data_IF_551797129205
#
_entry.id   IF_551797129205
#
_cell.length_a   1.000
_cell.length_b   1.000
_cell.length_c   1.000
_cell.angle_alpha   90.00
_cell.angle_beta   90.00
_cell.angle_gamma   90.00
#
_symmetry.space_group_name_H-M   'P 1'
#
loop_
_entity.id
_entity.type
_entity.pdbx_description
1 polymer ?
#
# COMPACT_ATOMS: atom_id res chain seq x y z
N UNK A 1 -20.63 -16.12 36.35
CA UNK A 1 -21.57 -15.05 36.92
C UNK A 1 -22.55 -16.03 35.38
N UNK A 2 -24.00 -16.05 36.29
CA UNK A 2 -24.68 -16.87 35.52
C UNK A 2 -25.06 -16.24 35.02
N UNK A 3 -25.18 -17.05 33.33
CA UNK A 3 -26.06 -17.02 32.46
C UNK A 3 -27.35 -17.68 32.55
N UNK A 4 -28.58 -17.41 32.74
CA UNK A 4 -30.20 -18.09 32.96
C UNK A 4 -30.62 -19.04 31.94
N UNK A 5 -30.64 -19.93 31.53
CA UNK A 5 -31.12 -20.75 31.29
C UNK A 5 -32.25 -21.78 31.91
N UNK A 6 -33.25 -21.64 31.52
CA UNK A 6 -33.78 -22.85 33.04
C UNK A 6 -34.06 -24.11 33.14
N UNK A 7 -34.22 -24.80 33.80
CA UNK A 7 -34.74 -25.91 34.37
C UNK A 7 -34.04 -27.55 33.61
N UNK A 8 -33.18 -28.38 34.86
CA UNK A 8 -33.35 -29.37 35.09
C UNK A 8 -31.96 -29.51 36.13
N UNK A 9 -32.84 -30.05 37.11
CA UNK A 9 -31.54 -30.70 38.50
C UNK A 9 -30.97 -30.21 39.23
N UNK A 10 -31.17 -29.90 40.68
CA UNK A 10 -30.29 -29.60 41.83
C UNK A 10 -29.09 -30.53 41.75
N UNK A 11 -28.41 -30.08 41.84
CA UNK A 11 -26.94 -30.53 42.67
C UNK A 11 -26.12 -29.38 43.44
N UNK A 12 -26.12 -29.14 44.91
CA UNK A 12 -25.65 -27.73 44.89
C UNK A 12 -23.79 -28.78 45.47
N UNK A 13 -22.98 -28.08 44.92
CA UNK A 13 -21.46 -28.35 45.59
C UNK A 13 -20.64 -26.51 45.42
N UNK A 14 -20.35 -26.02 46.54
CA UNK A 14 -19.60 -24.82 46.36
C UNK A 14 -18.24 -24.44 45.78
N UNK A 15 -18.29 -24.07 44.33
CA UNK A 15 -17.18 -23.96 43.64
C UNK A 15 -16.70 -22.72 43.78
N UNK A 16 -15.68 -22.35 43.93
CA UNK A 16 -15.05 -21.53 44.69
C UNK A 16 -14.43 -20.22 43.27
N UNK A 17 -14.41 -18.95 43.42
CA UNK A 17 -14.71 -17.50 42.17
C UNK A 17 -12.90 -18.14 41.61
N UNK A 18 -12.50 -18.89 42.08
CA UNK A 18 -11.00 -19.32 41.74
C UNK A 18 -11.02 -19.92 39.84
N UNK A 19 -11.89 -20.40 39.68
CA UNK A 19 -12.26 -21.89 38.73
C UNK A 19 -12.46 -20.53 37.58
N UNK A 20 -13.64 -19.37 37.29
CA UNK A 20 -14.01 -18.09 36.06
C UNK A 20 -12.74 -17.97 36.04
N UNK A 21 -11.69 -17.57 36.35
CA UNK A 21 -10.53 -16.71 35.59
C UNK A 21 -9.51 -17.96 35.07
N UNK A 22 -9.40 -19.52 35.07
CA UNK A 22 -8.65 -20.24 34.29
C UNK A 22 -9.26 -20.85 33.05
N UNK A 23 -10.39 -20.58 33.09
CA UNK A 23 -11.48 -20.98 32.02
C UNK A 23 -11.15 -20.03 30.88
N UNK A 24 -11.24 -18.52 31.12
CA UNK A 24 -11.02 -16.74 30.24
C UNK A 24 -9.11 -17.11 30.02
N UNK A 25 -8.26 -17.70 30.43
CA UNK A 25 -7.04 -17.98 30.02
C UNK A 25 -6.53 -18.67 29.25
N UNK A 26 -7.52 -19.91 28.95
CA UNK A 26 -7.32 -21.16 28.04
C UNK A 26 -7.48 -21.04 26.87
N UNK A 27 -8.11 -19.52 26.24
CA UNK A 27 -8.82 -19.41 24.76
C UNK A 27 -8.25 -17.86 24.00
N UNK A 28 -6.93 -17.86 24.97
CA UNK A 28 -5.93 -16.49 24.71
C UNK A 28 -4.64 -16.92 23.55
N UNK A 29 -4.66 -18.60 23.15
CA UNK A 29 -3.59 -18.41 22.10
C UNK A 29 -4.17 -19.70 21.20
N UNK A 30 -4.48 -19.27 19.82
CA UNK A 30 -4.59 -19.87 18.90
C UNK A 30 -4.45 -18.67 17.50
N UNK A 31 -3.71 -17.95 17.56
CA UNK A 31 -3.00 -17.00 16.94
C UNK A 31 -1.71 -18.26 16.47
N UNK A 32 -2.52 -18.97 15.50
CA UNK A 32 -1.61 -19.52 14.34
C UNK A 32 -0.46 -18.76 13.54
N UNK A 33 0.49 -18.52 14.02
CA UNK A 33 1.32 -18.17 12.89
C UNK A 33 2.25 -19.00 12.03
N UNK A 34 1.44 -18.76 11.34
CA UNK A 34 1.54 -19.82 9.43
C UNK A 34 2.34 -18.94 9.36
N UNK A 35 3.60 -19.68 9.08
CA UNK A 35 4.73 -18.50 8.25
C UNK A 35 4.52 -18.12 6.48
N UNK A 36 2.55 -18.64 6.66
CA UNK A 36 2.63 -18.54 4.91
C UNK A 36 1.14 -17.43 5.30
N UNK A 37 0.69 -16.88 6.16
CA UNK A 37 -0.33 -16.26 6.24
C UNK A 37 -0.20 -14.62 5.50
N UNK A 38 -0.92 -14.70 4.64
CA UNK A 38 -1.16 -13.16 3.96
C UNK A 38 -1.95 -12.21 4.71
N UNK A 39 -1.40 -11.24 5.80
CA UNK A 39 -1.63 -9.88 6.62
C UNK A 39 -1.84 -10.87 8.10
N UNK A 40 -2.22 -9.73 8.34
CA UNK A 40 -2.39 -9.83 10.33
C UNK A 40 -4.14 -9.75 10.77
N UNK A 41 -4.38 -10.46 11.74
CA UNK A 41 -5.37 -10.66 12.20
C UNK A 41 -5.74 -9.79 13.60
N UNK A 42 -6.27 -8.31 12.94
CA UNK A 42 -6.96 -7.44 14.16
C UNK A 42 -8.24 -8.12 15.02
N UNK A 43 -8.06 -7.41 16.03
CA UNK A 43 -8.96 -7.85 17.19
C UNK A 43 -10.60 -7.75 16.87
N UNK A 44 -10.73 -6.63 16.48
CA UNK A 44 -12.03 -6.08 15.47
C UNK A 44 -12.18 -6.51 14.15
N UNK A 45 -11.43 -7.11 13.49
CA UNK A 45 -11.21 -7.64 12.11
C UNK A 45 -11.55 -9.33 11.36
N UNK A 46 -12.92 -9.40 11.20
CA UNK A 46 -13.09 -11.00 10.67
C UNK A 46 -11.88 -11.18 9.46
N UNK A 47 -11.22 -10.59 8.73
CA UNK A 47 -10.76 -10.64 7.40
C UNK A 47 -9.50 -10.08 7.95
N UNK A 48 -8.02 -10.77 7.13
CA UNK A 48 -6.63 -10.54 7.38
C UNK A 48 -6.36 -8.99 6.88
N UNK A 49 -6.20 -8.11 7.62
CA UNK A 49 -5.60 -6.57 7.20
C UNK A 49 -4.22 -6.64 7.28
N UNK A 50 -4.19 -5.11 6.69
CA UNK A 50 -2.43 -4.24 6.27
C UNK A 50 -2.87 -3.30 7.47
N UNK A 51 -2.21 -2.33 7.84
CA UNK A 51 -2.15 -1.31 8.39
C UNK A 51 -1.38 -0.15 6.88
N UNK A 52 -2.53 0.66 6.01
CA UNK A 52 -2.18 1.22 5.19
C UNK A 52 -0.94 2.14 5.27
N UNK A 53 -0.53 2.71 6.83
CA UNK A 53 0.50 3.62 7.01
C UNK A 53 1.39 3.12 6.74
N UNK A 54 1.62 1.84 7.16
CA UNK A 54 3.03 0.86 6.44
C UNK A 54 3.30 0.51 5.05
N UNK A 55 1.79 0.17 4.61
CA UNK A 55 2.14 -0.21 3.21
C UNK A 55 2.38 1.27 2.40
N UNK A 56 2.35 2.14 2.75
CA UNK A 56 2.31 3.98 1.90
C UNK A 56 3.91 4.27 2.54
N UNK A 57 3.81 4.10 3.68
CA UNK A 57 5.78 4.00 3.70
C UNK A 57 6.72 3.40 3.51
N UNK A 58 6.47 2.21 2.72
CA UNK A 58 7.34 1.31 2.69
C UNK A 58 7.15 1.56 0.94
N UNK A 59 6.43 1.88 0.33
CA UNK A 59 5.52 2.48 -0.93
C UNK A 59 6.60 3.32 -1.59
N UNK A 60 6.45 4.52 -0.11
CA UNK A 60 7.88 5.88 -0.73
C UNK A 60 9.14 5.53 -0.27
N UNK A 61 9.09 4.92 0.07
CA UNK A 61 10.93 4.21 0.78
C UNK A 61 11.42 3.26 -0.36
N UNK A 62 11.17 2.75 -1.02
CA UNK A 62 10.95 2.14 -2.33
C UNK A 62 10.71 3.65 -3.93
N UNK A 63 9.81 4.17 -3.76
CA UNK A 63 9.89 4.78 -4.58
C UNK A 63 11.14 5.65 -4.88
N UNK A 64 11.41 5.98 -3.53
CA UNK A 64 12.82 7.08 -3.69
C UNK A 64 14.10 6.52 -4.34
N UNK A 65 14.41 5.06 -3.51
CA UNK A 65 15.52 4.56 -3.93
C UNK A 65 15.64 4.23 -5.65
N UNK A 66 13.94 3.68 -6.19
CA UNK A 66 13.80 3.10 -7.15
C UNK A 66 14.05 4.65 -8.38
N UNK A 67 13.36 6.01 -7.72
CA UNK A 67 13.58 7.09 -8.44
C UNK A 67 15.21 7.29 -8.40
N UNK A 68 15.65 7.58 -7.74
CA UNK A 68 17.31 7.33 -7.39
C UNK A 68 17.94 6.53 -8.51
N UNK A 69 17.78 5.66 -8.39
CA UNK A 69 18.66 4.42 -9.28
C UNK A 69 18.36 4.87 -10.83
N UNK A 70 16.98 5.28 -11.27
CA UNK A 70 16.31 5.43 -12.64
C UNK A 70 17.09 6.64 -13.03
N UNK A 71 16.95 7.87 -12.34
CA UNK A 71 17.90 9.29 -12.45
C UNK A 71 19.12 9.26 -12.78
N UNK A 72 19.70 8.45 -11.94
CA UNK A 72 21.17 7.53 -12.59
C UNK A 72 21.27 7.12 -13.78
N UNK A 73 20.46 6.08 -13.92
CA UNK A 73 20.50 5.75 -15.16
C UNK A 73 20.26 6.38 -16.16
N UNK A 74 19.02 7.45 -16.33
CA UNK A 74 19.03 8.36 -17.38
C UNK A 74 20.14 9.33 -17.12
N UNK A 75 20.76 10.02 -16.11
CA UNK A 75 21.36 11.37 -16.80
C UNK A 75 22.69 10.83 -16.74
N UNK A 76 23.58 9.26 -15.99
CA UNK A 76 25.30 9.20 -16.07
C UNK A 76 24.74 8.26 -17.17
N UNK A 77 23.85 7.66 -17.70
CA UNK A 77 24.12 6.29 -18.68
C UNK A 77 25.06 5.15 -17.65
N UNK A 78 24.46 4.96 -16.27
CA UNK A 78 25.06 4.42 -15.42
C UNK A 78 24.16 3.10 -15.27
N UNK A 79 23.91 2.13 -15.70
CA UNK A 79 22.71 0.89 -15.02
C UNK A 79 23.02 0.31 -14.27
N UNK A 80 23.96 0.50 -13.28
CA UNK A 80 24.55 -0.67 -12.40
C UNK A 80 23.99 -0.29 -11.31
N UNK A 81 23.07 1.45 -10.74
CA UNK A 81 22.69 1.45 -9.32
C UNK A 81 20.80 0.73 -10.03
N UNK A 82 21.02 0.74 -10.91
CA UNK A 82 19.39 0.58 -11.89
C UNK A 82 19.35 -1.33 -11.40
N UNK A 83 20.38 -1.56 -12.30
CA UNK A 83 20.16 -3.18 -11.88
C UNK A 83 20.50 -3.71 -10.60
N UNK A 84 20.61 -3.35 -9.62
CA UNK A 84 20.43 -3.91 -8.67
C UNK A 84 19.66 -2.90 -7.76
N UNK A 85 19.19 -2.17 -7.62
CA UNK A 85 17.61 -1.77 -7.25
C UNK A 85 16.24 -2.56 -7.76
N UNK A 86 16.62 -2.78 -9.27
CA UNK A 86 15.68 -3.71 -9.71
C UNK A 86 15.49 -5.08 -9.20
N UNK A 87 16.73 -5.24 -9.19
CA UNK A 87 16.49 -7.05 -8.41
C UNK A 87 16.37 -6.99 -7.09
N UNK A 88 16.54 -5.93 -6.27
CA UNK A 88 15.66 -5.96 -4.69
C UNK A 88 15.14 -5.48 -4.91
N UNK A 89 14.05 -5.13 -5.60
CA UNK A 89 12.65 -4.75 -5.51
C UNK A 89 11.94 -5.94 -6.04
N UNK A 90 12.15 -6.45 -6.80
CA UNK A 90 11.97 -7.93 -7.63
C UNK A 90 12.00 -9.01 -5.86
N UNK A 91 13.21 -9.01 -5.47
CA UNK A 91 13.19 -9.75 -3.95
C UNK A 91 12.24 -9.27 -3.29
N UNK A 92 11.78 -7.83 -2.97
CA UNK A 92 11.02 -7.18 -1.90
C UNK A 92 9.08 -7.91 -2.31
N UNK A 93 9.26 -7.86 -3.84
CA UNK A 93 8.10 -8.78 -3.90
C UNK A 93 7.63 -9.75 -4.11
N UNK A 94 8.75 -10.67 -4.11
CA UNK A 94 8.47 -12.03 -4.38
C UNK A 94 8.12 -12.68 -2.70
N UNK A 95 9.02 -12.13 -1.36
CA UNK A 95 8.88 -12.09 -0.40
C UNK A 95 7.40 -11.81 -0.04
N UNK A 96 7.13 -10.99 0.12
CA UNK A 96 5.56 -10.22 -0.15
C UNK A 96 4.47 -11.47 -0.33
N UNK A 97 5.11 -11.72 -1.72
CA UNK A 97 3.92 -12.66 -2.47
C UNK A 97 3.50 -14.16 -2.37
N UNK A 98 4.80 -14.63 -2.04
CA UNK A 98 5.36 -16.14 -2.18
C UNK A 98 5.32 -16.81 -0.52
N UNK A 99 6.21 -15.93 0.45
CA UNK A 99 6.99 -16.39 1.94
C UNK A 99 5.36 -15.72 3.11
N UNK A 100 5.67 -14.25 3.44
CA UNK A 100 5.21 -13.35 3.66
C UNK A 100 5.38 -11.91 4.14
N UNK A 101 4.36 -10.81 3.72
CA UNK A 101 4.60 -9.46 4.00
C UNK A 101 5.39 -8.78 4.95
N UNK A 102 5.08 -9.51 6.38
CA UNK A 102 5.64 -9.59 7.44
C UNK A 102 7.44 -9.18 7.43
N UNK A 103 8.04 -10.21 6.44
CA UNK A 103 8.89 -10.14 6.03
C UNK A 103 9.79 -9.27 4.69
N UNK A 104 9.36 -8.64 4.15
CA UNK A 104 9.93 -7.87 3.19
C UNK A 104 10.50 -6.32 3.81
N UNK A 105 11.89 -6.30 3.27
CA UNK A 105 12.90 -5.18 3.95
C UNK A 105 11.94 -3.52 4.34
N UNK A 106 11.25 -3.74 2.99
CA UNK A 106 10.31 -2.32 2.75
C UNK A 106 9.47 -2.52 3.73
N UNK A 107 8.37 -3.15 4.28
CA UNK A 107 7.59 -3.47 5.26
C UNK A 107 8.24 -3.16 6.30
N UNK A 108 8.88 -4.00 6.88
CA UNK A 108 9.63 -3.31 7.75
C UNK A 108 10.12 -2.25 8.14
N UNK A 109 10.96 -2.13 7.24
CA UNK A 109 11.35 -0.28 7.25
C UNK A 109 10.09 0.54 7.71
N UNK A 110 8.81 -0.01 6.61
CA UNK A 110 7.80 1.05 6.54
C UNK A 110 6.94 0.87 8.52
N UNK A 111 7.08 0.12 8.24
CA UNK A 111 6.44 -0.31 10.42
C UNK A 111 7.21 0.15 11.30
N UNK A 112 8.40 0.29 10.76
CA UNK A 112 9.46 1.02 11.94
C UNK A 112 9.16 2.78 11.89
N UNK A 113 8.67 3.21 11.07
CA UNK A 113 8.81 4.69 10.38
C UNK A 113 7.51 4.79 11.08
N UNK A 114 6.30 4.23 10.76
CA UNK A 114 4.93 4.90 11.28
C UNK A 114 4.97 4.29 12.92
N UNK A 115 5.45 3.30 13.48
CA UNK A 115 5.41 2.38 14.84
C UNK A 115 4.13 3.41 15.46
N UNK A 116 4.18 4.73 15.54
CA UNK A 116 3.66 5.40 16.84
C UNK A 116 2.14 5.95 16.47
N UNK A 117 1.90 5.94 15.33
CA UNK A 117 0.33 6.06 14.65
C UNK A 117 -0.12 5.66 14.89
N UNK A 118 -1.71 5.77 14.82
CA UNK A 118 -2.91 4.62 14.91
C UNK A 118 -2.72 4.55 13.59
N UNK A 119 -3.01 2.99 13.78
CA UNK A 119 -3.22 1.91 12.10
C UNK A 119 -4.35 1.91 11.94
N UNK A 120 -4.07 2.05 10.66
CA UNK A 120 -5.61 2.50 9.58
C UNK A 120 -5.45 0.67 8.95
N UNK A 121 -6.83 0.27 8.91
CA UNK A 121 -7.15 -1.08 8.49
C UNK A 121 -7.58 -1.35 7.30
N UNK A 122 -6.80 -2.18 6.10
CA UNK A 122 -7.41 -2.10 5.10
C UNK A 122 -7.39 -3.67 4.63
N UNK A 123 -8.42 -4.26 3.97
CA UNK A 123 -8.00 -5.88 3.50
C UNK A 123 -6.76 -6.10 2.44
N UNK A 124 -6.67 -7.54 3.29
CA UNK A 124 -5.55 -8.32 2.64
C UNK A 124 -5.87 -8.38 0.98
N UNK A 125 -6.54 -9.17 0.99
CA UNK A 125 -7.33 -9.27 -0.47
C UNK A 125 -6.69 -8.45 -1.87
N UNK A 126 -7.42 -7.58 -1.58
CA UNK A 126 -6.85 -6.58 -2.93
C UNK A 126 -5.56 -5.88 -2.88
N UNK A 127 -4.68 -6.23 -1.94
CA UNK A 127 -3.92 -5.59 -1.85
C UNK A 127 -2.65 -6.79 -2.25
N UNK A 128 -3.18 -8.31 -1.88
CA UNK A 128 -2.35 -9.60 -3.10
C UNK A 128 -2.33 -9.66 -4.37
N UNK A 129 -3.41 -8.84 -4.75
CA UNK A 129 -3.90 -8.42 -6.47
C UNK A 129 -2.77 -7.29 -6.80
N UNK A 130 -3.13 -6.53 -6.41
CA UNK A 130 -1.97 -5.19 -6.46
C UNK A 130 -0.55 -5.35 -6.34
N UNK A 131 -0.38 -5.71 -5.63
CA UNK A 131 1.76 -6.35 -5.44
C UNK A 131 1.41 -7.51 -6.54
N UNK A 132 0.58 -8.46 -7.10
CA UNK A 132 0.91 -9.63 -8.24
C UNK A 132 1.15 -8.60 -9.37
N UNK A 133 0.72 -7.77 -9.45
CA UNK A 133 0.72 -6.62 -10.54
C UNK A 133 2.37 -5.58 -10.99
N UNK A 134 2.63 -5.64 -9.38
CA UNK A 134 3.62 -5.08 -9.06
C UNK A 134 4.78 -6.07 -9.42
N UNK A 135 4.59 -7.26 -8.92
CA UNK A 135 5.58 -8.48 -9.15
C UNK A 135 5.91 -8.39 -10.71
N UNK A 136 4.79 -8.71 -11.81
CA UNK A 136 5.09 -8.76 -13.13
C UNK A 136 5.87 -7.40 -13.31
N UNK A 137 5.21 -6.86 -13.30
CA UNK A 137 6.28 -5.12 -14.13
C UNK A 137 7.32 -5.41 -13.43
N UNK A 138 8.41 -5.29 -12.26
CA UNK A 138 9.49 -5.52 -11.47
C UNK A 138 10.31 -7.03 -12.63
N UNK A 139 9.26 -7.76 -12.92
CA UNK A 139 10.00 -8.93 -13.21
C UNK A 139 10.45 -8.70 -14.82
N UNK A 140 9.21 -7.82 -15.47
CA UNK A 140 9.50 -7.03 -16.97
C UNK A 140 10.38 -6.44 -16.74
N UNK A 141 10.59 -5.79 -16.35
CA UNK A 141 12.07 -4.31 -15.81
C UNK A 141 13.55 -5.43 -15.77
N UNK A 142 13.17 -6.21 -14.75
CA UNK A 142 14.55 -7.25 -14.36
C UNK A 142 14.88 -8.03 -16.05
N UNK A 143 13.78 -8.60 -16.78
CA UNK A 143 14.30 -8.99 -17.76
C UNK A 143 14.84 -8.06 -18.78
N UNK A 144 14.42 -6.62 -18.81
CA UNK A 144 14.38 -5.74 -19.53
C UNK A 144 15.88 -4.72 -19.37
N UNK A 145 16.59 -4.68 -18.51
CA UNK A 145 17.22 -4.25 -17.50
C UNK A 145 18.84 -4.88 -17.10
N UNK A 146 17.85 -5.97 -16.65
CA UNK A 146 19.35 -6.67 -15.69
C UNK A 146 19.88 -7.89 -16.94
N UNK A 147 18.58 -8.41 -18.06
CA UNK A 147 19.38 -9.69 -18.32
C UNK A 147 19.95 -9.02 -20.25
N UNK A 148 19.10 -8.15 -20.32
CA UNK A 148 19.07 -7.60 -21.63
C UNK A 148 19.63 -6.50 -22.05
N UNK A 149 20.18 -5.65 -20.80
CA UNK A 149 20.62 -4.18 -20.68
C UNK A 149 19.93 -3.18 -21.94
N UNK A 150 19.03 -3.12 -22.07
CA UNK A 150 18.43 -2.37 -22.77
C UNK A 150 17.93 -0.83 -22.61
N UNK A 151 18.73 0.06 -23.33
CA UNK A 151 18.28 0.99 -22.76
C UNK A 151 17.42 1.74 -23.84
N UNK A 152 16.12 1.88 -24.12
CA UNK A 152 15.29 1.79 -24.70
C UNK A 152 13.70 3.26 -24.62
N UNK A 153 12.91 3.59 -25.48
CA UNK A 153 11.88 4.14 -24.45
C UNK A 153 10.96 3.42 -24.21
N UNK A 154 10.88 1.88 -24.07
CA UNK A 154 10.22 1.03 -23.53
C UNK A 154 10.32 0.82 -21.79
N UNK A 155 11.18 0.52 -21.52
CA UNK A 155 12.16 0.68 -20.29
C UNK A 155 11.74 2.21 -19.83
N UNK A 156 12.00 3.23 -20.29
CA UNK A 156 11.53 4.77 -19.42
C UNK A 156 10.20 4.69 -19.45
N UNK A 157 9.30 4.15 -20.15
CA UNK A 157 8.06 4.08 -20.14
C UNK A 157 7.02 3.19 -19.00
N UNK A 158 7.94 2.21 -18.93
CA UNK A 158 7.72 0.94 -17.82
C UNK A 158 8.13 1.65 -16.66
N UNK A 159 9.26 2.14 -16.36
CA UNK A 159 9.93 2.42 -15.29
C UNK A 159 8.91 4.04 -14.66
N UNK A 160 8.70 4.72 -15.67
CA UNK A 160 7.60 6.03 -15.58
C UNK A 160 6.41 5.36 -14.62
N UNK A 161 5.65 4.38 -15.53
CA UNK A 161 4.64 3.95 -15.51
C UNK A 161 4.83 3.37 -13.10
N UNK A 162 5.28 2.36 -13.37
CA UNK A 162 5.65 1.59 -12.09
C UNK A 162 6.04 2.76 -11.33
N UNK A 163 6.90 3.81 -11.04
CA UNK A 163 6.95 4.74 -10.40
C UNK A 163 6.31 5.36 -9.84
N UNK A 164 4.85 5.88 -11.41
CA UNK A 164 3.53 6.78 -10.98
C UNK A 164 3.17 5.78 -9.89
N UNK A 165 2.91 4.92 -10.32
CA UNK A 165 1.66 3.67 -9.62
C UNK A 165 2.17 3.84 -7.74
N UNK A 166 3.74 4.08 -7.48
CA UNK A 166 4.42 3.68 -6.45
C UNK A 166 4.28 4.69 -5.56
N UNK A 167 4.13 5.78 -6.41
CA UNK A 167 3.88 7.60 -6.13
C UNK A 167 2.95 7.70 -5.45
N UNK A 168 1.51 7.23 -6.59
CA UNK A 168 0.34 7.64 -6.17
C UNK A 168 0.04 6.97 -5.14
N UNK A 169 0.64 5.62 -4.61
CA UNK A 169 0.32 4.83 -3.39
C UNK A 169 1.32 5.84 -2.47
N UNK A 170 2.21 6.00 -2.38
CA UNK A 170 2.64 6.57 -1.54
C UNK A 170 2.08 7.87 -0.82
N UNK A 171 1.97 9.10 -1.95
CA UNK A 171 1.55 10.48 -1.32
C UNK A 171 0.17 10.53 -0.95
N UNK A 172 -0.79 9.84 -1.94
CA UNK A 172 -1.91 10.27 -2.29
C UNK A 172 -2.95 9.46 -1.51
N UNK A 173 -1.92 8.41 -0.76
CA UNK A 173 -3.02 6.87 -0.69
C UNK A 173 -3.76 6.19 -1.23
N UNK A 174 -3.75 6.51 -2.52
CA UNK A 174 -4.71 5.62 -3.98
C UNK A 174 -4.10 4.92 -4.07
N UNK A 175 -4.40 3.16 -3.87
CA UNK A 175 -3.96 1.98 -4.72
C UNK A 175 -4.87 1.79 -6.14
N UNK A 176 -3.97 2.63 -6.96
CA UNK A 176 -4.72 2.20 -8.11
C UNK A 176 -4.93 0.52 -8.53
N UNK A 177 -4.01 -0.18 -8.06
CA UNK A 177 -4.30 -1.62 -8.35
C UNK A 177 -5.65 -2.28 -7.24
N UNK A 178 -5.89 -1.80 -5.86
CA UNK A 178 -7.28 -1.93 -5.12
C UNK A 178 -8.40 -1.11 -5.81
N UNK A 179 -8.00 -0.32 -6.23
CA UNK A 179 -9.03 0.26 -7.68
C UNK A 179 -9.97 -0.32 -8.26
N UNK A 180 -9.17 -0.97 -8.96
CA UNK A 180 -9.45 -1.95 -10.57
C UNK A 180 -9.97 -3.27 -9.91
N UNK A 181 -9.00 -3.92 -9.01
CA UNK A 181 -9.70 -5.07 -8.48
C UNK A 181 -11.40 -4.69 -7.78
N UNK A 182 -11.25 -4.10 -7.45
CA UNK A 182 -13.07 -3.59 -6.64
C UNK A 182 -13.83 -3.67 -8.11
N UNK A 183 -13.49 -2.63 -8.85
CA UNK A 183 -14.26 -2.87 -9.92
C UNK A 183 -14.12 -4.17 -11.22
N UNK A 184 -13.16 -5.30 -11.20
CA UNK A 184 -13.50 -6.58 -11.88
C UNK A 184 -14.23 -7.66 -11.19
N UNK A 185 -13.78 -7.48 -9.40
CA UNK A 185 -14.30 -8.59 -9.05
C UNK A 185 -15.81 -8.22 -7.84
N UNK A 186 -16.50 -9.17 -8.26
CA UNK A 186 -18.18 -9.30 -7.87
C UNK A 186 -17.81 -8.48 -5.79
N UNK A 187 -16.28 -9.51 -5.16
CA UNK A 187 -16.64 -9.63 -3.99
C UNK A 187 -15.94 -7.98 -3.37
N UNK A 188 -17.04 -7.13 -3.31
CA UNK A 188 -16.67 -5.90 -2.94
C UNK A 188 -16.01 -6.37 -1.57
N UNK A 189 -14.86 -5.03 -1.42
CA UNK A 189 -13.96 -4.80 -0.16
C UNK A 189 -14.64 -4.24 0.61
N UNK A 190 -14.55 -4.99 1.89
CA UNK A 190 -15.63 -4.74 3.05
C UNK A 190 -14.97 -3.28 4.08
N UNK A 191 -13.47 -3.45 4.05
CA UNK A 191 -12.53 -3.02 4.60
C UNK A 191 -11.66 -1.64 3.65
N UNK A 192 -12.25 -0.16 3.35
CA UNK A 192 -11.26 0.09 2.30
C UNK A 192 -10.55 1.96 3.20
N UNK A 193 -9.26 1.98 3.00
CA UNK A 193 -8.89 3.31 3.46
C UNK A 193 -9.58 4.28 3.43
N UNK A 194 -9.65 4.70 4.90
CA UNK A 194 -10.83 6.30 5.21
C UNK A 194 -12.45 5.54 5.03
N UNK A 195 -12.71 4.53 4.92
CA UNK A 195 -14.09 3.68 4.39
C UNK A 195 -14.45 4.82 3.33
N UNK A 196 -13.81 4.65 2.19
CA UNK A 196 -14.22 4.92 0.88
C UNK A 196 -15.28 4.54 -0.04
N UNK A 197 -15.27 2.79 0.53
CA UNK A 197 -16.36 1.96 0.12
C UNK A 197 -17.76 2.19 0.62
N UNK A 198 -17.71 3.33 1.69
CA UNK A 198 -19.08 3.44 2.06
C UNK A 198 -19.34 4.44 1.23
N UNK A 199 -20.15 4.40 0.19
CA UNK A 199 -20.94 5.00 -0.29
C UNK A 199 -22.24 5.82 0.33
N UNK A 200 -22.71 5.80 1.32
CA UNK A 200 -23.81 6.34 2.08
C UNK A 200 -22.91 7.62 2.73
N UNK A 201 -21.60 7.68 2.94
CA UNK A 201 -20.89 8.40 3.76
C UNK A 201 -21.16 10.16 2.61
N UNK A 202 -22.08 10.84 2.63
CA UNK A 202 -21.32 12.45 2.13
C UNK A 202 -20.38 13.03 2.32
N UNK A 203 -19.64 13.86 1.40
CA UNK A 203 -18.41 14.50 1.78
C UNK A 203 -18.72 15.60 2.94
N UNK A 204 -17.58 15.54 3.84
CA UNK A 204 -17.87 16.86 5.10
C UNK A 204 -17.58 18.55 4.90
N UNK A 205 -17.95 19.16 5.05
CA UNK A 205 -17.92 20.58 4.95
C UNK A 205 -16.26 20.83 4.22
N UNK A 206 -15.53 20.39 4.93
CA UNK A 206 -13.96 20.89 5.05
C UNK A 206 -13.20 20.40 3.82
N UNK A 207 -14.15 19.49 3.47
CA UNK A 207 -13.73 18.64 1.69
C UNK A 207 -14.35 19.75 0.29
N UNK A 208 -14.62 20.45 0.53
CA UNK A 208 -15.38 21.35 -0.53
C UNK A 208 -14.45 22.44 -0.73
N UNK A 209 -14.11 22.41 -1.84
CA UNK A 209 -12.63 23.74 -2.17
C UNK A 209 -13.68 24.70 -2.65
N UNK A 210 -13.45 25.80 -1.91
CA UNK A 210 -13.93 27.07 -2.29
C UNK A 210 -13.56 27.81 -3.89
N UNK A 211 -14.19 28.53 -4.29
CA UNK A 211 -13.81 29.07 -5.46
C UNK A 211 -12.30 29.56 -5.79
N UNK A 212 -12.45 30.54 -4.84
CA UNK A 212 -11.25 31.50 -4.39
C UNK A 212 -9.81 30.02 -4.28
N UNK A 213 -10.07 29.25 -3.42
CA UNK A 213 -9.12 28.24 -3.48
C UNK A 213 -8.95 27.47 -5.22
N UNK A 214 -9.88 27.03 -5.53
CA UNK A 214 -9.72 26.81 -7.23
C UNK A 214 -9.03 27.81 -8.05
N UNK A 215 -9.57 29.18 -7.80
CA UNK A 215 -8.66 30.09 -8.55
C UNK A 215 -7.15 30.11 -8.05
N UNK A 216 -6.65 29.97 -7.20
CA UNK A 216 -5.21 30.61 -6.53
C UNK A 216 -4.37 29.28 -7.03
N UNK A 217 -4.80 27.80 -6.97
CA UNK A 217 -4.73 26.32 -7.39
C UNK A 217 -4.31 27.02 -9.15
N UNK A 218 -5.45 27.08 -10.19
CA UNK A 218 -5.14 26.96 -11.21
C UNK A 218 -3.98 28.29 -11.76
N UNK A 219 -3.96 29.56 -10.87
CA UNK A 219 -3.22 30.44 -11.26
C UNK A 219 -1.84 29.96 -10.55
N UNK A 220 -1.83 29.05 -9.70
CA UNK A 220 -0.06 28.60 -9.11
C UNK A 220 0.51 27.83 -9.97
N UNK A 221 -0.61 26.92 -10.44
CA UNK A 221 0.03 25.65 -11.34
C UNK A 221 0.03 26.56 -13.04
N UNK A 222 -0.53 27.74 -13.48
CA UNK A 222 -0.61 28.21 -14.79
C UNK A 222 1.05 28.95 -14.56
N UNK A 223 1.45 29.65 -13.68
CA UNK A 223 2.57 30.18 -13.31
C UNK A 223 3.38 29.17 -12.99
N UNK A 224 3.60 27.80 -12.43
CA UNK A 224 4.59 27.17 -12.99
C UNK A 224 4.66 26.37 -13.90
N UNK A 225 3.78 26.28 -14.77
CA UNK A 225 3.88 25.69 -16.28
C UNK A 225 4.74 27.03 -17.13
N UNK A 226 3.92 27.66 -16.73
CA UNK A 226 4.99 28.95 -17.84
C UNK A 226 6.76 29.07 -17.32
N UNK A 227 6.85 29.18 -16.11
CA UNK A 227 8.81 29.28 -15.64
C UNK A 227 8.86 27.87 -15.71
N UNK A 228 8.17 26.59 -16.28
CA UNK A 228 9.06 25.32 -16.53
C UNK A 228 8.87 25.34 -17.77
N UNK A 229 8.00 25.82 -18.51
CA UNK A 229 7.94 25.24 -20.24
C UNK A 229 8.21 26.70 -21.14
N UNK A 230 8.54 27.94 -20.36
CA UNK A 230 8.17 29.18 -21.50
C UNK A 230 8.59 28.95 -21.66
N UNK A 231 10.33 28.59 -21.89
CA UNK A 231 11.53 29.29 -22.75
C UNK A 231 11.04 27.88 -24.45
N UNK A 232 10.80 26.73 -23.80
CA UNK A 232 10.27 25.78 -24.81
C UNK A 232 9.09 26.14 -25.73
N UNK A 233 8.28 27.20 -25.48
CA UNK A 233 6.95 27.63 -25.52
C UNK A 233 7.31 28.82 -26.65
N UNK A 234 8.29 29.66 -26.26
CA UNK A 234 8.40 30.62 -26.87
C UNK A 234 9.56 29.98 -27.94
N UNK A 235 10.51 29.42 -27.49
CA UNK A 235 11.64 28.63 -28.96
C UNK A 235 9.92 27.70 -29.70
N UNK A 236 9.03 27.17 -29.83
CA UNK A 236 8.18 26.39 -30.60
C UNK A 236 7.59 27.42 -30.94
N UNK A 237 6.96 28.91 -30.52
CA UNK A 237 5.73 29.71 -31.20
C UNK A 237 6.84 30.81 -32.26
N UNK A 238 8.33 31.52 -31.51
CA UNK A 238 9.14 32.34 -32.45
C UNK A 238 10.04 32.02 -33.48
N UNK A 239 10.45 30.09 -32.67
CA UNK A 239 11.28 29.65 -33.56
C UNK A 239 12.53 30.31 -33.74
N UNK A 240 13.21 30.67 -32.23
CA UNK A 240 14.33 31.09 -31.65
C UNK A 240 14.70 30.33 -30.48
#
# INVERSE_FOLDING_TARGET
CQFDSGHRHHIHLPFHIHDCVTITIFNRHSGGVDMFAFGEKAEDYDVLVFNEREVRAAAGIVFLFAFMAFMNGFLMGNNDPTKLMVSVFLFDFFIRIFINPKYAPSMIVGRWVVNNQKPEYTDAKPKRWAWSFGFILAATMFYLVVLNDIRGPVNILTCALCLGLLFFEAVFGICAGCKVYNLFHDEKVKHCPGEVCDLSRGRAPIQYLNVAQKLIFALSLLVLFYLAFGDIIEFLIFGK
#
